data_IF_076006556090
#
_entry.id   IF_076006556090
#
_cell.length_a   1.000
_cell.length_b   1.000
_cell.length_c   1.000
_cell.angle_alpha   90.00
_cell.angle_beta   90.00
_cell.angle_gamma   90.00
#
_symmetry.space_group_name_H-M   'P 1'
#
loop_
_entity.id
_entity.type
_entity.pdbx_description
1 polymer ?
#
# COMPACT_ATOMS: atom_id res chain seq x y z
N UNK A 1 60.14 -14.92 -16.83
CA UNK A 1 58.67 -14.90 -15.73
C UNK A 1 57.87 -14.31 -16.55
N UNK A 2 57.97 -13.36 -17.76
CA UNK A 2 56.74 -13.37 -18.40
C UNK A 2 55.78 -14.22 -19.25
N UNK A 3 56.68 -15.58 -19.74
CA UNK A 3 55.88 -16.34 -20.42
C UNK A 3 54.80 -17.55 -19.14
N UNK A 4 55.05 -17.07 -18.23
CA UNK A 4 54.40 -18.22 -17.24
C UNK A 4 52.77 -17.60 -16.70
N UNK A 5 52.91 -15.98 -17.21
CA UNK A 5 51.84 -14.90 -16.98
C UNK A 5 51.46 -14.52 -18.16
N UNK A 6 51.77 -15.04 -18.89
CA UNK A 6 51.08 -14.96 -20.13
C UNK A 6 50.35 -16.09 -20.84
N UNK A 7 51.00 -17.41 -20.29
CA UNK A 7 50.22 -18.91 -20.31
C UNK A 7 49.10 -18.75 -19.40
N UNK A 8 49.18 -18.18 -18.48
CA UNK A 8 48.08 -17.81 -17.56
C UNK A 8 47.12 -17.50 -17.68
N UNK A 9 47.30 -16.01 -18.27
CA UNK A 9 45.83 -15.03 -19.01
C UNK A 9 45.90 -15.63 -19.88
N UNK A 10 46.05 -16.32 -21.09
CA UNK A 10 45.44 -17.21 -22.37
C UNK A 10 44.43 -18.48 -21.66
N UNK A 11 44.94 -19.11 -20.63
CA UNK A 11 44.30 -19.92 -20.52
C UNK A 11 43.02 -19.56 -19.33
N UNK A 12 43.25 -18.54 -18.84
CA UNK A 12 42.18 -17.53 -18.28
C UNK A 12 41.09 -17.14 -19.30
N UNK A 13 41.42 -15.97 -20.24
CA UNK A 13 40.69 -16.22 -21.18
C UNK A 13 39.84 -17.21 -22.31
N UNK A 14 40.75 -18.40 -22.51
CA UNK A 14 40.29 -19.39 -23.14
C UNK A 14 39.18 -20.08 -21.86
N UNK A 15 39.27 -20.42 -20.77
CA UNK A 15 38.07 -20.61 -19.93
C UNK A 15 36.80 -19.78 -19.05
N UNK A 16 37.37 -18.64 -19.76
CA UNK A 16 36.05 -17.35 -20.16
C UNK A 16 35.02 -17.92 -20.99
N UNK A 17 35.99 -17.89 -22.39
CA UNK A 17 35.16 -18.13 -23.29
C UNK A 17 34.23 -19.23 -23.77
N UNK A 18 34.97 -20.08 -22.81
CA UNK A 18 34.16 -21.88 -23.06
C UNK A 18 32.99 -21.56 -22.22
N UNK A 19 32.87 -21.15 -20.73
CA UNK A 19 31.49 -20.63 -20.37
C UNK A 19 30.52 -19.60 -20.64
N UNK A 20 31.53 -18.54 -21.58
CA UNK A 20 30.38 -18.04 -22.36
C UNK A 20 29.80 -18.76 -23.44
N UNK A 21 30.38 -19.94 -23.47
CA UNK A 21 30.21 -20.44 -24.80
C UNK A 21 29.15 -21.43 -24.39
N UNK A 22 29.07 -22.18 -23.40
CA UNK A 22 28.25 -22.81 -22.52
C UNK A 22 26.62 -21.64 -22.29
N UNK A 23 26.46 -20.82 -21.96
CA UNK A 23 26.17 -20.29 -20.95
C UNK A 23 25.06 -19.57 -22.48
N UNK A 24 25.71 -18.91 -23.72
CA UNK A 24 24.94 -18.73 -24.54
C UNK A 24 24.33 -20.13 -25.32
N UNK A 25 25.03 -21.14 -25.63
CA UNK A 25 24.10 -21.97 -26.12
C UNK A 25 22.54 -22.47 -25.10
N UNK A 26 23.20 -22.06 -23.87
CA UNK A 26 22.00 -22.54 -22.80
C UNK A 26 20.45 -21.39 -22.86
N UNK A 27 21.59 -20.50 -23.12
CA UNK A 27 20.42 -19.12 -23.29
C UNK A 27 19.69 -19.22 -24.82
N UNK A 28 20.30 -20.17 -25.83
CA UNK A 28 19.49 -19.99 -26.86
C UNK A 28 18.30 -21.14 -26.89
N UNK A 29 18.57 -22.08 -26.35
CA UNK A 29 17.73 -23.38 -25.96
C UNK A 29 16.61 -23.25 -24.97
N UNK A 30 16.63 -21.97 -24.52
CA UNK A 30 15.90 -21.53 -23.78
C UNK A 30 15.87 -22.23 -22.33
N UNK A 31 16.88 -23.02 -22.32
CA UNK A 31 17.21 -23.31 -21.01
C UNK A 31 17.20 -22.58 -19.58
N UNK A 32 18.05 -21.40 -19.72
CA UNK A 32 18.17 -20.61 -18.86
C UNK A 32 16.82 -19.11 -18.38
N UNK A 33 15.96 -19.56 -19.54
CA UNK A 33 14.82 -19.25 -19.61
C UNK A 33 13.43 -19.93 -18.30
N UNK A 34 13.58 -21.34 -18.05
CA UNK A 34 13.31 -21.97 -17.17
C UNK A 34 13.81 -21.87 -15.96
N UNK A 35 14.86 -21.47 -15.31
CA UNK A 35 15.02 -21.53 -14.21
C UNK A 35 14.27 -20.51 -13.21
N UNK A 36 14.31 -21.13 -11.90
CA UNK A 36 13.96 -20.72 -11.01
C UNK A 36 14.63 -19.64 -10.28
N UNK A 37 14.53 -18.73 -9.72
CA UNK A 37 14.78 -17.18 -8.83
C UNK A 37 16.03 -17.85 -7.98
N UNK A 38 15.89 -19.25 -7.11
CA UNK A 38 17.16 -19.37 -6.65
C UNK A 38 17.86 -20.55 -7.57
N UNK A 39 17.58 -20.94 -8.91
CA UNK A 39 18.74 -21.55 -9.72
C UNK A 39 19.40 -20.68 -10.18
N UNK A 40 18.96 -19.45 -10.33
CA UNK A 40 19.00 -18.30 -10.99
C UNK A 40 20.52 -17.32 -10.66
N UNK A 41 20.26 -17.27 -9.40
CA UNK A 41 21.49 -17.02 -8.25
C UNK A 41 22.25 -17.88 -8.12
N UNK A 42 22.10 -18.97 -7.68
CA UNK A 42 23.29 -20.12 -7.70
C UNK A 42 24.03 -19.90 -8.94
N UNK A 43 23.73 -20.30 -10.53
CA UNK A 43 24.21 -19.69 -11.62
C UNK A 43 25.02 -18.43 -11.04
N UNK A 44 25.01 -16.90 -10.63
CA UNK A 44 25.27 -16.14 -10.44
C UNK A 44 26.45 -16.56 -10.07
N UNK A 45 26.06 -16.67 -8.62
CA UNK A 45 26.92 -16.93 -7.38
C UNK A 45 28.50 -17.98 -8.23
N UNK A 46 27.97 -18.81 -8.89
CA UNK A 46 28.71 -19.70 -9.41
C UNK A 46 29.85 -19.02 -10.58
N UNK A 47 29.33 -18.30 -11.21
CA UNK A 47 30.07 -17.35 -12.45
C UNK A 47 30.55 -16.43 -11.71
N UNK A 48 30.26 -15.55 -10.54
CA UNK A 48 31.17 -14.57 -9.95
C UNK A 48 32.28 -15.28 -9.30
N UNK A 49 31.92 -16.43 -8.41
CA UNK A 49 33.41 -16.98 -7.62
C UNK A 49 34.33 -17.32 -8.92
N UNK A 50 34.10 -18.04 -9.89
CA UNK A 50 34.85 -18.91 -10.83
C UNK A 50 35.46 -17.45 -11.19
N UNK A 51 35.01 -16.33 -11.79
CA UNK A 51 35.51 -15.34 -12.25
C UNK A 51 36.87 -14.31 -11.15
N UNK A 52 36.18 -14.52 -10.14
CA UNK A 52 37.23 -13.99 -9.37
C UNK A 52 38.19 -14.73 -8.88
N UNK A 53 38.29 -16.39 -8.92
CA UNK A 53 39.14 -17.05 -8.28
C UNK A 53 40.32 -16.94 -9.88
N UNK A 54 40.00 -16.69 -10.82
CA UNK A 54 40.73 -16.74 -12.28
C UNK A 54 41.64 -15.06 -12.40
N UNK A 55 40.64 -14.46 -11.72
CA UNK A 55 41.56 -12.92 -11.55
C UNK A 55 42.23 -12.89 -10.54
N UNK A 56 42.26 -13.63 -9.24
CA UNK A 56 43.18 -13.91 -8.75
C UNK A 56 44.47 -14.55 -8.93
N UNK A 57 43.97 -15.50 -9.01
CA UNK A 57 45.11 -16.48 -10.19
C UNK A 57 45.99 -15.84 -11.44
N UNK A 58 45.37 -15.18 -12.59
CA UNK A 58 45.72 -14.46 -13.37
C UNK A 58 46.41 -13.09 -13.30
N UNK A 59 45.99 -12.17 -12.13
CA UNK A 59 46.42 -11.08 -12.41
C UNK A 59 45.78 -9.98 -13.36
N UNK A 60 44.58 -10.27 -14.33
CA UNK A 60 43.87 -9.70 -15.29
C UNK A 60 42.64 -10.09 -15.02
N UNK A 61 41.66 -8.85 -15.33
CA UNK A 61 40.31 -8.77 -15.10
C UNK A 61 39.49 -9.10 -16.42
N UNK A 62 39.15 -10.30 -16.58
CA UNK A 62 38.10 -10.73 -18.04
C UNK A 62 36.75 -10.58 -17.74
N UNK A 63 35.86 -9.49 -18.38
CA UNK A 63 34.93 -9.25 -18.61
C UNK A 63 33.98 -9.64 -19.59
N UNK A 64 34.59 -10.58 -20.50
CA UNK A 64 33.33 -11.35 -21.50
C UNK A 64 32.79 -12.55 -20.83
N UNK A 65 32.81 -13.17 -19.69
CA UNK A 65 32.08 -13.94 -18.63
C UNK A 65 30.78 -13.25 -17.72
N UNK A 66 31.58 -12.02 -17.11
CA UNK A 66 30.66 -11.28 -16.48
C UNK A 66 30.04 -10.33 -17.56
N UNK A 67 30.14 -9.70 -18.55
CA UNK A 67 29.27 -9.08 -19.78
C UNK A 67 28.12 -10.44 -20.34
N UNK A 68 28.68 -11.68 -20.52
CA UNK A 68 27.42 -12.90 -20.62
C UNK A 68 26.20 -12.99 -19.60
N UNK A 69 26.76 -13.20 -18.59
CA UNK A 69 25.98 -13.23 -17.15
C UNK A 69 25.18 -11.91 -17.24
N UNK A 70 25.16 -10.60 -17.12
CA UNK A 70 25.13 -9.19 -17.14
C UNK A 70 23.95 -9.02 -18.15
N UNK A 71 23.62 -10.16 -19.53
CA UNK A 71 22.84 -10.30 -20.23
C UNK A 71 21.89 -10.99 -19.67
N UNK A 72 21.88 -12.14 -19.02
CA UNK A 72 21.21 -13.17 -18.67
C UNK A 72 20.82 -13.05 -17.52
N UNK A 73 21.02 -11.70 -16.63
CA UNK A 73 20.87 -11.25 -15.75
C UNK A 73 19.37 -10.20 -16.04
N UNK A 74 19.62 -9.48 -17.00
CA UNK A 74 18.86 -8.40 -17.39
C UNK A 74 17.61 -9.10 -18.23
N UNK A 75 17.47 -10.46 -18.59
CA UNK A 75 16.33 -11.11 -18.75
C UNK A 75 15.81 -11.57 -17.82
N UNK A 76 16.44 -11.98 -17.05
CA UNK A 76 16.13 -12.86 -15.59
C UNK A 76 15.30 -11.76 -14.92
N UNK A 77 15.73 -10.28 -14.99
CA UNK A 77 15.01 -8.96 -14.19
C UNK A 77 13.87 -9.35 -15.08
N UNK A 78 13.42 -8.80 -16.43
CA UNK A 78 12.47 -8.79 -16.51
C UNK A 78 11.48 -9.66 -16.97
N UNK A 79 11.70 -11.13 -17.24
CA UNK A 79 10.79 -12.27 -17.08
C UNK A 79 10.35 -12.31 -15.14
N UNK A 80 11.44 -11.91 -14.53
CA UNK A 80 10.96 -12.01 -12.99
C UNK A 80 9.50 -10.97 -12.68
N UNK A 81 9.49 -9.72 -13.50
CA UNK A 81 8.94 -8.32 -12.97
C UNK A 81 7.82 -8.43 -14.09
N UNK A 82 8.17 -9.03 -14.93
CA UNK A 82 6.49 -9.81 -15.92
C UNK A 82 5.54 -10.40 -14.93
N UNK A 83 5.99 -11.40 -14.63
CA UNK A 83 5.35 -12.70 -13.83
C UNK A 83 4.73 -12.19 -12.84
N UNK A 84 5.36 -11.25 -11.88
CA UNK A 84 4.99 -10.44 -10.26
C UNK A 84 4.18 -9.69 -10.86
N UNK A 85 3.80 -8.78 -11.88
CA UNK A 85 2.99 -7.72 -12.04
C UNK A 85 1.76 -8.14 -12.79
N UNK A 86 2.27 -9.41 -13.80
CA UNK A 86 0.96 -10.43 -14.48
C UNK A 86 0.44 -11.43 -13.04
N UNK A 87 1.24 -11.59 -11.89
CA UNK A 87 0.23 -11.95 -10.65
C UNK A 87 -0.43 -11.11 -9.64
N UNK A 88 0.27 -9.69 -10.08
CA UNK A 88 -0.13 -8.65 -8.92
C UNK A 88 -1.44 -8.13 -9.28
N UNK A 89 -1.97 -7.85 -11.11
CA UNK A 89 -2.85 -7.71 -11.93
C UNK A 89 -4.28 -8.48 -11.99
N UNK A 90 -3.66 -9.94 -11.64
CA UNK A 90 -5.18 -10.87 -11.58
C UNK A 90 -5.19 -10.88 -10.05
N UNK A 91 -4.48 -10.64 -9.24
CA UNK A 91 -5.16 -10.83 -7.94
C UNK A 91 -5.92 -9.11 -7.65
N UNK A 92 -5.59 -8.26 -8.08
CA UNK A 92 -6.55 -6.99 -8.02
C UNK A 92 -7.47 -7.11 -8.57
N UNK A 93 -7.45 -7.44 -9.77
CA UNK A 93 -8.56 -7.86 -10.72
C UNK A 93 -9.81 -8.52 -9.82
N UNK A 94 -9.41 -9.75 -9.57
CA UNK A 94 -9.80 -10.81 -8.50
C UNK A 94 -10.45 -10.15 -6.61
N UNK A 95 -9.87 -8.88 -6.88
CA UNK A 95 -9.64 -8.88 -5.07
C UNK A 95 -11.23 -8.03 -4.80
N UNK A 96 -11.90 -8.45 -3.76
CA UNK A 96 -13.36 -8.63 -3.49
C UNK A 96 -13.44 -7.08 -2.49
N UNK A 97 -12.08 -6.41 -1.98
CA UNK A 97 -11.79 -5.10 -1.29
C UNK A 97 -12.58 -6.03 0.04
N UNK A 98 -12.50 -6.75 0.55
CA UNK A 98 -13.07 -7.79 1.62
C UNK A 98 -11.87 -7.68 2.91
N UNK A 99 -12.31 -7.72 4.16
CA UNK A 99 -11.14 -8.01 5.05
C UNK A 99 -10.72 -9.55 4.56
N UNK A 100 -9.41 -9.56 4.74
CA UNK A 100 -8.54 -10.49 4.76
C UNK A 100 -8.68 -11.22 6.36
N UNK A 101 -8.33 -12.74 6.66
CA UNK A 101 -8.19 -13.38 7.33
C UNK A 101 -6.33 -13.30 7.11
N UNK A 102 -5.63 -12.85 8.17
CA UNK A 102 -4.49 -12.71 8.34
C UNK A 102 -3.54 -14.23 8.76
N UNK A 103 -2.72 -14.33 7.47
CA UNK A 103 -2.30 -16.01 8.32
C UNK A 103 -1.27 -16.19 9.05
N UNK A 104 -0.58 -16.24 9.74
CA UNK A 104 0.24 -16.24 10.69
C UNK A 104 1.37 -16.25 10.27
N UNK A 105 1.99 -16.85 9.21
CA UNK A 105 3.00 -16.63 8.42
C UNK A 105 2.92 -15.43 7.83
N UNK A 106 2.03 -14.76 7.70
CA UNK A 106 2.11 -13.34 7.10
C UNK A 106 2.70 -12.28 8.42
N UNK A 107 2.67 -12.84 9.74
CA UNK A 107 2.51 -11.99 10.85
C UNK A 107 4.33 -12.43 10.76
N UNK A 108 4.40 -13.04 11.33
CA UNK A 108 5.58 -13.78 11.58
C UNK A 108 6.86 -12.92 10.26
N UNK A 109 6.14 -12.85 8.49
CA UNK A 109 7.18 -12.12 8.12
C UNK A 109 7.29 -10.81 7.96
N UNK A 110 5.98 -10.09 8.69
CA UNK A 110 5.95 -8.43 9.04
C UNK A 110 7.07 -8.32 10.64
N UNK A 111 7.18 -9.29 11.32
CA UNK A 111 7.73 -9.15 12.39
C UNK A 111 9.04 -9.15 12.05
N UNK A 112 9.74 -10.54 11.22
CA UNK A 112 11.04 -10.45 10.70
C UNK A 112 11.35 -9.08 10.49
N UNK A 113 10.64 -8.25 9.46
CA UNK A 113 10.73 -7.22 8.33
C UNK A 113 11.82 -5.76 9.61
N UNK A 114 10.47 -5.98 10.81
CA UNK A 114 10.53 -5.20 11.80
C UNK A 114 11.37 -5.25 12.58
N UNK A 115 12.13 -6.66 12.83
CA UNK A 115 13.68 -6.82 13.42
C UNK A 115 14.83 -6.89 12.10
N UNK A 116 15.09 -5.76 10.96
CA UNK A 116 15.46 -5.41 10.63
C UNK A 116 16.23 -6.82 9.60
N UNK A 117 15.42 -7.69 9.31
CA UNK A 117 15.53 -9.07 8.46
C UNK A 117 14.57 -9.01 7.34
N UNK A 118 15.05 -8.80 6.07
CA UNK A 118 14.61 -8.34 5.03
C UNK A 118 15.05 -9.86 4.13
N UNK A 119 14.55 -10.63 4.71
CA UNK A 119 14.64 -11.99 4.08
C UNK A 119 13.11 -12.60 4.10
N UNK A 120 13.41 -13.62 2.55
CA UNK A 120 11.73 -14.98 3.10
C UNK A 120 12.21 -15.37 4.03
N UNK A 121 11.14 -15.89 4.64
CA UNK A 121 11.23 -16.53 5.39
C UNK A 121 11.55 -18.52 4.99
N UNK A 122 12.40 -19.54 5.42
CA UNK A 122 12.43 -20.59 4.54
C UNK A 122 10.93 -20.99 4.57
N UNK A 123 10.68 -22.08 3.99
CA UNK A 123 9.30 -22.79 4.24
C UNK A 123 9.14 -23.56 4.95
N UNK A 124 8.27 -23.36 5.51
CA UNK A 124 8.19 -24.45 7.11
C UNK A 124 7.38 -25.54 6.57
N UNK A 125 8.11 -26.35 7.28
CA UNK A 125 7.86 -28.03 7.04
C UNK A 125 6.13 -28.37 7.54
N UNK A 126 5.43 -28.65 6.68
CA UNK A 126 3.95 -28.82 7.28
C UNK A 126 3.55 -29.59 8.52
N UNK A 127 3.46 -28.64 9.81
CA UNK A 127 3.68 -29.53 10.84
C UNK A 127 4.19 -28.71 12.03
N UNK A 128 4.61 -27.60 12.39
CA UNK A 128 4.71 -26.80 13.33
C UNK A 128 3.50 -26.06 13.60
N UNK A 129 3.11 -26.10 14.72
CA UNK A 129 1.69 -25.50 15.33
C UNK A 129 1.04 -24.50 14.10
N UNK A 130 -0.51 -24.78 13.37
CA UNK A 130 -0.99 -24.10 12.93
C UNK A 130 -1.62 -23.04 14.02
N UNK A 131 -1.09 -22.02 14.00
CA UNK A 131 -1.54 -20.61 14.84
C UNK A 131 -2.79 -20.39 14.05
N UNK A 132 -3.63 -19.96 14.65
CA UNK A 132 -5.02 -19.40 13.66
C UNK A 132 -4.63 -17.99 13.11
N UNK A 133 -5.22 -18.33 11.79
CA UNK A 133 -5.31 -16.58 11.16
C UNK A 133 -6.25 -15.49 12.63
N UNK A 134 -5.35 -14.39 11.65
CA UNK A 134 -6.11 -13.16 12.56
C UNK A 134 -6.43 -12.44 11.58
N UNK A 135 -7.69 -11.41 12.42
CA UNK A 135 -8.28 -10.57 11.17
C UNK A 135 -7.57 -9.67 10.87
N UNK A 136 -6.39 -9.01 11.84
CA UNK A 136 -5.41 -8.22 11.56
C UNK A 136 -4.05 -8.44 11.78
N UNK A 137 -3.57 -7.39 11.06
CA UNK A 137 -1.71 -7.51 10.67
C UNK A 137 -1.39 -6.17 12.03
N UNK A 138 -0.50 -6.72 12.30
CA UNK A 138 -0.07 -5.32 13.49
C UNK A 138 2.02 -5.30 13.11
N UNK A 139 1.29 -3.62 12.62
CA UNK A 139 3.17 -3.35 12.14
C UNK A 139 3.69 -2.45 13.29
N UNK A 140 4.99 -2.31 13.61
CA UNK A 140 5.42 -1.55 15.39
C UNK A 140 4.20 -1.55 15.85
N UNK A 141 3.55 -2.06 16.24
CA UNK A 141 2.32 -1.70 17.48
C UNK A 141 1.11 -1.37 17.07
N UNK A 142 1.01 -0.57 15.58
CA UNK A 142 -0.50 -0.70 15.14
C UNK A 142 -0.99 -1.42 13.87
N UNK A 143 -2.51 -1.22 14.58
CA UNK A 143 -3.61 -2.52 14.00
C UNK A 143 -3.83 -1.74 12.26
N UNK A 144 -3.48 -3.13 11.55
CA UNK A 144 -4.14 -2.91 10.61
C UNK A 144 -5.05 -3.87 9.52
N UNK A 145 -6.45 -3.59 9.44
CA UNK A 145 -7.34 -4.26 8.46
C UNK A 145 -7.34 -4.11 7.05
N UNK A 146 -6.80 -5.31 6.68
CA UNK A 146 -6.01 -5.44 5.19
C UNK A 146 -6.65 -6.37 4.09
N UNK A 147 -6.66 -6.56 2.79
CA UNK A 147 -7.22 -7.04 2.47
C UNK A 147 -6.19 -7.87 1.75
N UNK A 148 -6.39 -9.23 1.00
CA UNK A 148 -5.08 -10.71 0.67
C UNK A 148 -4.52 -9.71 -0.39
N UNK A 149 -4.77 -9.18 -1.02
CA UNK A 149 -4.04 -8.60 -2.48
C UNK A 149 -2.27 -7.78 -1.39
N UNK A 150 -2.61 -7.53 -0.46
CA UNK A 150 -1.63 -6.30 -0.17
C UNK A 150 -1.06 -7.30 0.77
N UNK A 151 -1.30 -8.44 1.35
CA UNK A 151 -0.40 -9.09 2.07
C UNK A 151 0.55 -9.84 1.04
N UNK A 152 -0.14 -10.35 -0.48
CA UNK A 152 0.96 -11.03 -1.03
C UNK A 152 2.03 -9.80 -1.80
N UNK A 153 1.45 -8.32 -1.61
CA UNK A 153 2.20 -7.48 -2.42
C UNK A 153 3.49 -7.28 -1.48
N UNK A 154 2.92 -7.57 -0.49
CA UNK A 154 4.10 -7.25 1.05
C UNK A 154 5.43 -8.62 0.35
N UNK A 155 4.79 -9.89 0.20
CA UNK A 155 5.60 -11.21 -0.12
C UNK A 155 6.45 -10.74 -1.53
N UNK A 156 5.93 -10.03 -2.55
CA UNK A 156 6.23 -9.54 -3.52
C UNK A 156 7.42 -9.09 -3.09
N UNK A 157 7.53 -7.69 -2.91
CA UNK A 157 8.72 -6.67 -2.45
C UNK A 157 9.87 -7.57 -1.43
N UNK A 158 9.09 -8.32 -1.06
CA UNK A 158 10.78 -9.27 -0.18
C UNK A 158 11.22 -10.22 -1.80
N UNK A 159 10.44 -11.24 -2.15
CA UNK A 159 11.14 -11.29 -3.32
C UNK A 159 12.08 -10.63 -4.03
N UNK A 160 12.26 -9.33 -4.72
CA UNK A 160 12.86 -7.96 -5.31
C UNK A 160 13.83 -7.87 -3.86
N UNK A 161 13.56 -7.70 -2.71
CA UNK A 161 14.84 -7.28 -1.68
C UNK A 161 16.01 -8.90 -1.45
N UNK A 162 15.41 -9.95 -1.32
CA UNK A 162 16.31 -11.01 -1.83
C UNK A 162 17.57 -10.85 -3.12
N UNK A 163 16.33 -10.56 -4.07
CA UNK A 163 17.25 -10.53 -5.67
C UNK A 163 18.10 -9.97 -5.66
N UNK A 164 18.30 -8.92 -4.73
CA UNK A 164 19.47 -7.52 -5.03
C UNK A 164 20.37 -8.05 -3.99
N UNK A 165 19.81 -8.72 -2.89
CA UNK A 165 20.79 -9.34 -1.89
C UNK A 165 21.98 -10.20 -2.54
N UNK A 166 21.21 -10.99 -3.33
CA UNK A 166 21.91 -12.55 -4.24
C UNK A 166 22.40 -12.16 -5.31
N UNK A 167 22.13 -10.73 -6.16
CA UNK A 167 22.62 -10.38 -7.51
C UNK A 167 23.00 -8.98 -7.38
N UNK A 168 24.00 -8.62 -6.40
CA UNK A 168 23.84 -7.05 -5.84
C UNK A 168 24.15 -6.47 -7.73
N UNK A 169 24.71 -6.60 -8.56
CA UNK A 169 24.42 -6.29 -10.13
C UNK A 169 23.41 -5.95 -11.05
N UNK A 170 21.99 -5.93 -10.32
CA UNK A 170 21.01 -5.64 -10.72
C UNK A 170 20.20 -4.54 -10.08
N UNK A 171 20.97 -4.15 -8.91
CA UNK A 171 20.28 -3.34 -7.96
C UNK A 171 19.51 -2.64 -8.62
N UNK A 172 20.15 -1.59 -9.28
CA UNK A 172 19.37 -0.43 -9.89
C UNK A 172 18.10 -0.78 -10.79
N UNK A 173 18.25 -1.60 -11.66
CA UNK A 173 17.30 -2.41 -12.54
C UNK A 173 15.57 -3.43 -11.70
N UNK A 174 16.37 -3.28 -10.65
CA UNK A 174 15.36 -4.29 -9.64
C UNK A 174 14.50 -3.09 -8.78
N UNK A 175 15.04 -2.33 -8.49
CA UNK A 175 14.58 -0.88 -7.51
C UNK A 175 13.48 -0.03 -8.76
N UNK A 176 13.63 -0.15 -10.35
CA UNK A 176 12.98 0.32 -10.83
C UNK A 176 11.91 -0.29 -11.32
N UNK A 177 12.16 -1.32 -11.57
CA UNK A 177 10.81 -2.61 -11.90
C UNK A 177 10.16 -2.63 -10.55
N UNK A 178 10.61 -2.41 -9.48
CA UNK A 178 9.80 -2.72 -7.90
C UNK A 178 9.15 -1.34 -7.93
N UNK A 179 9.57 -0.33 -8.25
CA UNK A 179 9.01 0.93 -8.40
C UNK A 179 7.88 1.26 -9.44
N UNK A 180 7.89 0.88 -10.44
CA UNK A 180 7.02 0.37 -11.21
C UNK A 180 5.93 -0.56 -10.91
N UNK A 181 5.96 -1.74 -10.09
CA UNK A 181 5.32 -2.54 -9.36
C UNK A 181 4.23 -1.87 -8.28
N UNK A 182 4.81 -0.94 -7.53
CA UNK A 182 4.26 -0.02 -6.70
C UNK A 182 3.18 1.22 -7.41
N UNK A 183 3.93 1.40 -8.28
CA UNK A 183 2.89 2.42 -9.18
C UNK A 183 1.45 1.44 -9.48
N UNK A 184 2.10 0.83 -10.55
CA UNK A 184 0.85 -0.55 -11.10
C UNK A 184 0.00 -0.62 -9.82
N UNK A 185 -0.04 -1.33 -8.58
CA UNK A 185 -0.81 -1.15 -7.27
C UNK A 185 -1.53 -0.14 -6.97
N UNK A 186 -0.84 1.39 -6.69
CA UNK A 186 -1.51 2.37 -6.54
C UNK A 186 -2.52 3.33 -7.52
N UNK A 187 -2.09 3.26 -8.87
CA UNK A 187 -3.02 3.13 -9.85
C UNK A 187 -4.23 2.15 -9.76
N UNK A 188 -3.92 0.95 -10.08
CA UNK A 188 -5.22 0.32 -10.47
C UNK A 188 -6.17 -0.19 -9.19
N UNK A 189 -5.42 0.13 -7.76
CA UNK A 189 -6.37 -0.02 -6.48
C UNK A 189 -7.22 1.47 -6.44
N UNK A 190 -6.50 2.61 -7.25
CA UNK A 190 -7.47 3.87 -7.20
C UNK A 190 -8.42 3.78 -8.54
N UNK A 191 -8.28 2.81 -9.47
CA UNK A 191 -9.26 2.60 -10.67
C UNK A 191 -10.76 1.80 -9.99
N UNK A 192 -10.71 0.86 -9.42
CA UNK A 192 -10.92 -0.08 -8.63
C UNK A 192 -12.03 0.49 -7.77
N UNK A 193 -11.31 1.01 -6.54
CA UNK A 193 -11.95 1.73 -5.75
C UNK A 193 -12.80 3.09 -6.36
N UNK A 194 -11.73 4.33 -6.34
CA UNK A 194 -12.46 5.41 -6.90
C UNK A 194 -13.36 5.91 -7.81
N UNK A 195 -12.81 5.07 -8.97
CA UNK A 195 -12.83 4.83 -10.56
C UNK A 195 -13.76 3.95 -10.31
N UNK A 196 -14.91 3.55 -8.69
CA UNK A 196 -16.05 2.41 -8.92
C UNK A 196 -15.29 1.27 -10.24
N UNK A 197 -14.27 0.97 -10.80
CA UNK A 197 -14.03 -0.51 -11.77
C UNK A 197 -14.14 -1.52 -11.26
N UNK A 198 -14.34 -2.06 -9.69
CA UNK A 198 -14.58 -2.87 -9.10
C UNK A 198 -15.75 -3.88 -9.04
N UNK A 199 -16.99 -2.45 -10.02
CA UNK A 199 -18.08 -2.51 -9.76
C UNK A 199 -18.19 -4.25 -10.96
N UNK A 200 -17.34 -3.31 -11.93
CA UNK A 200 -17.34 -4.12 -13.70
C UNK A 200 -16.16 -5.75 -13.32
N UNK A 201 -15.49 -5.50 -12.78
CA UNK A 201 -14.27 -6.81 -13.05
C UNK A 201 -14.65 -7.78 -11.72
N UNK A 202 -15.40 -7.55 -10.18
CA UNK A 202 -15.48 -8.82 -9.56
C UNK A 202 -17.17 -8.90 -9.16
N UNK A 203 -17.99 -7.65 -9.74
CA UNK A 203 -19.41 -7.62 -9.36
C UNK A 203 -20.17 -7.24 -8.59
N UNK A 204 -19.32 -6.13 -8.13
CA UNK A 204 -19.71 -5.47 -6.76
C UNK A 204 -20.79 -4.70 -7.12
N UNK A 205 -22.23 -4.73 -6.26
CA UNK A 205 -23.13 -3.72 -6.26
C UNK A 205 -22.53 -2.58 -6.53
N UNK A 206 -22.01 -2.33 -5.22
CA UNK A 206 -21.76 -0.78 -4.93
C UNK A 206 -20.09 -0.69 -4.25
N UNK A 207 -19.34 0.28 -4.17
CA UNK A 207 -18.32 0.68 -3.98
C UNK A 207 -18.68 1.03 -1.99
N UNK A 208 -18.38 0.39 -1.25
CA UNK A 208 -18.90 0.92 0.21
C UNK A 208 -17.81 1.94 0.92
N UNK A 209 -18.31 2.31 2.23
CA UNK A 209 -16.79 3.11 3.08
C UNK A 209 -16.61 2.00 3.18
N UNK A 210 -16.74 0.76 4.23
CA UNK A 210 -16.31 -0.25 4.33
C UNK A 210 -14.86 -0.87 3.27
N UNK A 211 -15.08 -0.03 2.01
CA UNK A 211 -14.16 -0.64 0.95
C UNK A 211 -13.26 0.11 0.59
N UNK A 212 -13.84 1.67 1.15
CA UNK A 212 -12.83 3.02 0.60
C UNK A 212 -11.96 2.77 1.37
N UNK A 213 -12.34 2.42 3.61
CA UNK A 213 -11.90 2.61 4.96
C UNK A 213 -10.99 1.38 4.79
N UNK A 214 -10.83 0.25 3.74
CA UNK A 214 -10.13 -0.95 3.66
C UNK A 214 -8.88 -0.76 2.43
N UNK A 215 -9.04 0.01 1.95
CA UNK A 215 -8.36 0.67 0.73
C UNK A 215 -7.59 1.54 0.92
N UNK A 216 -8.05 2.35 2.00
CA UNK A 216 -6.75 3.62 2.78
C UNK A 216 -5.91 3.09 3.74
N UNK A 217 -6.19 1.79 3.86
CA UNK A 217 -5.41 1.30 5.07
C UNK A 217 -4.31 0.34 4.49
N UNK A 218 -4.59 -0.71 3.40
CA UNK A 218 -3.60 -1.11 2.64
C UNK A 218 -2.93 -0.50 2.05
N UNK A 219 -3.19 1.23 1.88
CA UNK A 219 -2.06 2.20 0.91
C UNK A 219 -1.38 2.55 1.89
N UNK A 220 -2.16 2.84 3.67
CA UNK A 220 -0.84 3.37 4.44
C UNK A 220 0.08 1.95 5.08
N UNK A 221 -0.24 0.93 4.59
CA UNK A 221 0.61 -0.24 5.23
C UNK A 221 1.79 -0.21 3.90
N UNK A 222 1.58 0.17 2.62
CA UNK A 222 2.62 -0.09 2.04
C UNK A 222 3.76 1.28 2.15
N UNK A 223 3.12 2.30 2.82
CA UNK A 223 3.42 3.68 2.72
C UNK A 223 4.34 3.54 3.76
N UNK A 224 4.26 2.63 4.92
CA UNK A 224 5.16 2.15 5.53
C UNK A 224 5.81 1.00 5.26
N UNK A 225 6.18 0.79 4.44
CA UNK A 225 7.07 -0.32 3.82
C UNK A 225 8.28 0.31 3.13
N UNK A 226 7.71 1.16 2.05
CA UNK A 226 8.60 2.24 1.49
C UNK A 226 9.67 2.83 2.05
N UNK A 227 9.94 3.13 3.27
CA UNK A 227 11.41 3.55 3.65
C UNK A 227 12.00 2.53 4.34
N UNK A 228 11.48 1.74 4.64
CA UNK A 228 12.62 -0.12 4.82
C UNK A 228 12.85 -0.70 3.45
N UNK A 229 12.18 -0.74 2.42
CA UNK A 229 12.70 -1.13 1.49
C UNK A 229 13.70 0.09 0.18
N UNK A 230 13.03 1.34 0.50
CA UNK A 230 14.27 2.14 0.22
C UNK A 230 15.60 2.33 0.95
N UNK A 231 15.75 2.46 2.38
CA UNK A 231 16.82 1.89 3.17
C UNK A 231 17.83 0.38 2.65
N UNK A 232 17.23 -1.02 2.46
CA UNK A 232 17.54 -1.89 1.56
C UNK A 232 18.58 -1.91 0.73
N UNK A 233 17.60 -1.31 -0.40
CA UNK A 233 17.98 -1.08 -1.79
C UNK A 233 19.49 -0.06 -1.59
N UNK A 234 18.97 1.12 -1.01
CA UNK A 234 20.70 2.02 -0.53
C UNK A 234 21.44 1.36 -0.16
N UNK A 235 21.83 0.29 0.74
CA UNK A 235 22.78 -0.58 0.97
C UNK A 235 23.64 -1.30 0.33
N UNK A 236 22.59 -1.77 -1.22
CA UNK A 236 23.11 -2.39 -2.38
C UNK A 236 23.44 -1.50 -3.39
N UNK A 237 23.46 -0.08 -3.21
CA UNK A 237 23.56 1.19 -4.59
C UNK A 237 25.35 1.33 -4.07
N UNK A 238 26.00 1.96 -4.97
CA UNK A 238 27.25 2.77 -5.10
C UNK A 238 26.84 4.23 -5.23
N UNK A 239 27.09 5.26 -4.20
CA UNK A 239 26.81 6.41 -4.16
C UNK A 239 26.11 7.40 -5.57
N UNK A 240 27.00 6.95 -6.81
CA UNK A 240 26.91 7.14 -7.89
C UNK A 240 25.41 6.97 -8.21
N UNK A 241 24.44 6.56 -8.36
CA UNK A 241 23.27 5.88 -8.19
C UNK A 241 22.34 5.92 -7.36
N UNK A 242 22.31 6.82 -6.44
CA UNK A 242 21.54 7.16 -4.98
C UNK A 242 20.29 8.15 -6.15
N UNK A 243 20.55 8.72 -6.89
CA UNK A 243 19.43 9.67 -7.77
C UNK A 243 18.24 8.50 -7.73
N UNK A 244 18.16 7.48 -8.32
CA UNK A 244 17.47 6.21 -8.28
C UNK A 244 16.31 6.06 -7.07
N UNK A 245 17.09 6.30 -5.98
CA UNK A 245 15.82 5.97 -4.50
C UNK A 245 15.08 7.13 -4.48
N UNK A 246 15.37 8.26 -5.30
CA UNK A 246 13.87 9.28 -5.39
C UNK A 246 12.42 8.78 -6.26
N UNK A 247 13.10 7.20 -6.56
CA UNK A 247 11.40 6.95 -7.42
C UNK A 247 10.49 6.32 -6.20
N UNK A 248 10.99 6.08 -4.84
CA UNK A 248 10.61 6.17 -3.48
C UNK A 248 10.04 7.09 -3.28
N UNK A 249 10.06 8.38 -3.12
CA UNK A 249 10.25 9.41 -2.44
C UNK A 249 8.76 10.06 -3.48
N UNK A 250 8.29 10.18 -4.62
CA UNK A 250 7.62 10.18 -5.98
C UNK A 250 6.26 9.43 -5.19
N UNK A 251 6.42 8.16 -5.27
CA UNK A 251 6.03 6.98 -5.20
C UNK A 251 5.12 7.14 -3.67
N UNK A 252 5.67 7.53 -2.77
CA UNK A 252 5.43 7.51 -1.21
C UNK A 252 4.33 9.18 -1.41
N UNK A 253 4.60 9.73 -2.36
CA UNK A 253 3.64 10.86 -1.94
C UNK A 253 2.45 10.50 -3.06
N UNK A 254 2.24 9.74 -4.31
CA UNK A 254 1.45 9.71 -4.66
C UNK A 254 0.43 8.59 -3.84
N UNK A 255 0.67 7.88 -3.37
CA UNK A 255 0.33 7.29 -2.03
C UNK A 255 -0.50 7.73 -1.29
N UNK A 256 0.04 9.49 -0.84
CA UNK A 256 -0.41 9.62 0.40
C UNK A 256 -1.32 10.67 -0.20
N UNK A 257 -1.33 11.36 -1.67
CA UNK A 257 -1.97 11.78 -2.50
C UNK A 257 -3.80 10.99 -2.16
N UNK A 258 -3.29 9.76 -2.83
CA UNK A 258 -4.50 8.67 -2.70
C UNK A 258 -5.19 8.74 -1.45
N UNK A 259 -4.33 8.48 -0.24
CA UNK A 259 -5.22 8.49 0.72
C UNK A 259 -5.73 9.64 1.12
N UNK A 260 -5.41 10.91 0.72
CA UNK A 260 -6.13 11.78 1.32
C UNK A 260 -7.55 12.31 0.17
N UNK A 261 -7.51 10.99 -1.00
CA UNK A 261 -8.48 11.42 -2.13
C UNK A 261 -9.50 9.94 -1.49
N UNK A 262 -9.12 9.31 -0.80
CA UNK A 262 -10.19 7.82 -0.64
C UNK A 262 -10.86 8.72 0.89
N UNK A 263 -10.19 9.65 1.67
CA UNK A 263 -10.73 10.20 3.16
C UNK A 263 -11.89 11.33 2.19
N UNK A 264 -11.32 12.23 1.15
CA UNK A 264 -12.12 13.66 0.83
C UNK A 264 -13.34 12.43 0.39
N UNK A 265 -13.07 11.63 -0.55
CA UNK A 265 -14.45 10.59 -0.73
C UNK A 265 -15.36 10.20 0.23
N UNK A 266 -15.05 9.73 1.50
CA UNK A 266 -15.43 10.02 2.66
C UNK A 266 -16.47 10.63 2.88
N UNK A 267 -15.90 11.76 2.96
CA UNK A 267 -16.19 13.22 3.76
C UNK A 267 -17.42 13.40 2.74
N UNK A 268 -16.94 13.43 1.31
CA UNK A 268 -18.01 13.79 0.29
C UNK A 268 -19.29 12.77 0.25
N UNK A 269 -19.43 11.78 0.30
CA UNK A 269 -20.66 10.78 0.70
C UNK A 269 -21.28 11.01 1.75
N UNK A 270 -21.30 11.88 3.23
CA UNK A 270 -22.10 12.23 4.12
C UNK A 270 -22.66 13.69 4.08
N UNK A 271 -21.44 14.25 3.07
CA UNK A 271 -21.96 16.11 2.61
C UNK A 271 -23.10 15.74 1.79
N UNK A 272 -22.88 14.92 0.61
CA UNK A 272 -23.93 14.66 0.07
C UNK A 272 -25.37 14.06 0.25
N UNK A 273 -25.39 13.50 1.91
CA UNK A 273 -26.57 12.99 2.52
C UNK A 273 -26.88 13.99 3.35
N UNK A 274 -25.66 14.55 4.00
CA UNK A 274 -26.62 15.64 5.03
C UNK A 274 -26.85 17.03 3.86
N UNK A 275 -27.13 17.85 2.95
CA UNK A 275 -27.37 17.99 1.80
C UNK A 275 -28.36 17.80 1.87
N UNK A 276 -28.79 16.39 1.24
CA UNK A 276 -29.82 15.80 1.05
C UNK A 276 -31.08 15.49 1.99
N UNK A 277 -30.45 15.54 3.45
CA UNK A 277 -31.68 15.15 4.67
C UNK A 277 -32.07 16.70 4.96
N UNK A 278 -30.90 17.45 5.21
CA UNK A 278 -31.62 19.30 5.86
C UNK A 278 -31.76 19.58 4.77
N UNK A 279 -32.03 19.38 3.33
CA UNK A 279 -32.94 20.49 2.81
C UNK A 279 -34.53 20.32 2.80
N UNK A 280 -35.00 19.19 3.78
CA UNK A 280 -36.34 19.03 4.01
C UNK A 280 -36.51 19.13 5.77
N UNK A 281 -35.20 19.48 5.90
CA UNK A 281 -36.03 20.20 7.45
C UNK A 281 -36.86 21.32 7.71
N UNK A 282 -37.64 20.80 8.21
CA UNK A 282 -38.13 22.34 8.91
C UNK A 282 -38.33 22.15 10.52
N UNK A 283 -38.49 23.40 11.21
CA UNK A 283 -38.24 23.67 12.28
C UNK A 283 -39.39 23.54 13.52
N UNK A 284 -40.01 22.46 13.31
CA UNK A 284 -41.79 21.80 14.21
C UNK A 284 -41.67 20.71 15.05
N UNK A 285 -42.24 20.55 15.91
CA UNK A 285 -42.47 19.81 16.92
C UNK A 285 -42.54 18.26 16.08
N UNK A 286 -42.59 17.04 16.33
CA UNK A 286 -42.16 16.20 17.93
C UNK A 286 -40.31 16.72 17.54
N UNK A 287 -39.43 16.54 18.67
CA UNK A 287 -38.26 16.78 18.42
C UNK A 287 -37.58 15.24 19.78
N UNK A 288 -36.57 14.96 18.74
CA UNK A 288 -35.71 15.36 17.68
C UNK A 288 -36.76 15.14 16.43
N UNK A 289 -36.49 16.06 15.64
CA UNK A 289 -36.88 15.85 14.48
C UNK A 289 -36.32 14.35 13.68
N UNK A 290 -37.38 14.12 12.28
CA UNK A 290 -36.95 12.94 12.11
C UNK A 290 -35.68 13.06 11.13
N UNK A 291 -35.41 14.37 10.43
CA UNK A 291 -34.68 15.20 10.23
C UNK A 291 -32.97 14.40 10.95
N UNK A 292 -32.94 15.20 11.88
CA UNK A 292 -31.80 14.74 13.01
C UNK A 292 -31.33 13.53 13.53
N UNK A 293 -32.86 12.36 13.67
CA UNK A 293 -33.07 11.44 13.65
C UNK A 293 -32.19 10.31 12.69
N UNK A 294 -32.16 10.73 11.43
CA UNK A 294 -31.75 10.05 10.07
C UNK A 294 -30.24 10.66 10.00
N UNK A 295 -29.91 11.84 10.11
CA UNK A 295 -28.56 11.88 9.88
C UNK A 295 -28.03 11.19 11.12
N UNK A 296 -27.92 11.07 12.20
CA UNK A 296 -27.57 10.45 13.40
C UNK A 296 -27.33 9.34 12.99
N UNK A 297 -28.70 8.49 12.62
CA UNK A 297 -28.72 6.81 12.49
C UNK A 297 -27.58 6.45 11.08
N UNK A 298 -27.41 7.45 10.03
CA UNK A 298 -26.17 7.30 8.84
C UNK A 298 -24.75 7.63 9.71
N UNK A 299 -24.75 8.68 10.78
CA UNK A 299 -23.28 8.89 11.19
C UNK A 299 -23.05 7.97 11.86
N UNK A 300 -23.55 7.06 12.56
CA UNK A 300 -23.62 5.86 13.49
C UNK A 300 -23.13 4.51 12.50
N UNK A 301 -24.01 4.38 11.34
CA UNK A 301 -23.59 3.28 10.31
C UNK A 301 -22.12 4.00 9.44
N UNK A 302 -21.94 5.00 9.45
CA UNK A 302 -20.62 5.27 8.97
C UNK A 302 -19.23 4.59 10.00
N UNK A 303 -19.60 4.94 10.96
CA UNK A 303 -18.90 5.11 12.03
C UNK A 303 -18.31 3.26 12.37
N UNK A 304 -19.86 2.82 12.49
CA UNK A 304 -19.90 1.23 12.79
C UNK A 304 -18.63 0.90 11.42
N UNK A 305 -18.59 1.03 9.97
CA UNK A 305 -18.11 0.72 9.62
C UNK A 305 -16.91 0.96 8.76
N UNK A 306 -16.20 2.12 9.73
CA UNK A 306 -14.98 2.39 9.87
C UNK A 306 -14.09 2.23 10.90
N UNK A 307 -14.38 2.50 11.98
CA UNK A 307 -14.22 2.44 13.12
C UNK A 307 -12.98 1.64 13.74
N UNK A 308 -13.49 0.47 13.39
CA UNK A 308 -12.49 -1.01 13.65
C UNK A 308 -11.15 -0.85 12.97
N UNK A 309 -11.34 -0.24 11.58
CA UNK A 309 -10.47 -0.39 10.33
C UNK A 309 -9.68 0.81 10.47
N UNK A 310 -10.19 1.96 10.41
CA UNK A 310 -8.83 3.70 10.83
C UNK A 310 -8.41 3.27 12.15
N UNK A 311 -7.16 4.30 12.27
CA UNK A 311 -7.03 4.61 13.47
C UNK A 311 -7.67 5.74 14.26
N UNK A 312 -7.33 5.65 15.32
CA UNK A 312 -8.48 6.64 16.16
C UNK A 312 -8.69 8.21 15.98
N UNK A 313 -7.33 9.01 15.37
CA UNK A 313 -6.62 9.93 15.04
C UNK A 313 -7.27 10.31 14.02
N UNK A 314 -7.28 9.32 13.17
CA UNK A 314 -8.21 9.57 11.71
C UNK A 314 -9.24 9.58 11.20
N UNK A 315 -9.97 8.61 12.58
CA UNK A 315 -11.41 8.86 12.44
C UNK A 315 -12.21 10.15 12.97
N UNK A 316 -11.09 10.68 14.11
CA UNK A 316 -11.92 11.73 14.47
C UNK A 316 -11.68 12.88 13.60
N UNK A 317 -10.63 12.71 13.02
CA UNK A 317 -10.08 14.18 11.71
C UNK A 317 -11.30 14.12 10.70
N UNK A 318 -12.13 12.85 10.49
CA UNK A 318 -13.10 12.18 9.51
C UNK A 318 -14.36 12.91 10.31
N UNK A 319 -14.42 12.12 11.52
CA UNK A 319 -15.72 13.32 11.74
C UNK A 319 -15.68 14.57 12.30
N UNK A 320 -14.58 15.53 12.08
CA UNK A 320 -14.26 16.55 12.51
C UNK A 320 -14.95 17.25 10.91
N UNK A 321 -14.82 17.12 9.58
CA UNK A 321 -14.56 17.09 8.66
C UNK A 321 -16.06 17.03 8.13
N UNK A 322 -16.83 15.72 8.49
CA UNK A 322 -18.32 14.93 8.36
C UNK A 322 -18.95 16.37 9.18
N UNK A 323 -18.70 16.78 10.56
CA UNK A 323 -19.45 18.05 11.64
C UNK A 323 -19.02 19.49 10.46
N UNK A 324 -18.31 19.79 10.24
CA UNK A 324 -18.00 21.07 9.54
C UNK A 324 -19.47 21.12 8.40
N UNK A 325 -18.85 19.94 7.43
CA UNK A 325 -20.46 19.59 6.83
C UNK A 325 -21.51 20.06 6.70
N UNK A 326 -22.30 18.81 7.47
CA UNK A 326 -23.22 19.18 8.44
C UNK A 326 -23.66 20.64 8.69
N UNK A 327 -22.66 21.62 9.34
CA UNK A 327 -22.99 22.69 10.27
C UNK A 327 -23.30 23.65 9.15
N UNK A 328 -22.38 23.84 7.71
CA UNK A 328 -22.78 24.31 6.75
C UNK A 328 -24.09 24.21 6.08
N UNK A 329 -24.49 22.92 5.66
CA UNK A 329 -26.01 22.38 5.55
C UNK A 329 -27.07 23.29 6.17
N UNK A 330 -27.04 22.70 7.96
CA UNK A 330 -27.86 23.01 8.44
C UNK A 330 -28.28 24.92 8.75
N UNK A 331 -26.85 25.30 8.71
CA UNK A 331 -27.03 26.97 8.64
C UNK A 331 -27.37 27.70 7.60
N UNK A 332 -27.06 26.99 6.50
CA UNK A 332 -28.05 27.41 5.05
C UNK A 332 -29.69 27.14 5.01
N UNK A 333 -29.76 25.90 5.39
CA UNK A 333 -31.32 25.82 5.88
C UNK A 333 -31.83 26.62 7.33
N UNK A 334 -31.29 26.71 8.17
CA UNK A 334 -31.76 27.64 8.92
C UNK A 334 -31.79 29.35 8.32
N UNK A 335 -30.80 29.77 7.84
CA UNK A 335 -30.93 31.03 6.94
C UNK A 335 -32.25 31.02 6.19
N UNK A 336 -32.72 29.96 4.76
CA UNK A 336 -33.47 29.92 4.64
C UNK A 336 -34.83 30.13 4.95
N UNK A 337 -35.05 29.31 6.61
CA UNK A 337 -36.25 29.29 6.62
C UNK A 337 -36.39 30.64 8.11
N UNK A 338 -35.18 31.62 7.79
CA UNK A 338 -35.56 32.92 8.33
C UNK A 338 -34.99 32.66 10.24
N UNK A 339 -34.69 31.45 10.48
CA UNK A 339 -35.07 30.92 11.83
C UNK A 339 -33.26 31.96 12.94
N UNK A 340 -33.02 32.50 13.58
CA UNK A 340 -32.31 32.93 13.99
C UNK A 340 -31.98 32.47 15.38
N UNK A 341 -30.82 32.98 15.99
CA UNK A 341 -30.53 32.96 17.63
C UNK A 341 -31.45 33.97 18.52
N UNK A 342 -32.36 33.74 18.93
CA UNK A 342 -32.92 34.90 19.45
C UNK A 342 -33.23 34.60 20.88
N UNK A 343 -33.27 33.02 21.19
CA UNK A 343 -34.02 32.52 22.24
C UNK A 343 -35.47 32.29 22.01
N UNK A 344 -36.18 32.58 20.95
CA UNK A 344 -37.06 32.22 20.85
C UNK A 344 -37.63 30.41 20.45
N UNK A 345 -39.04 30.50 20.61
CA UNK A 345 -39.55 29.13 20.67
C UNK A 345 -38.73 28.36 19.34
N UNK A 346 -38.57 28.96 18.28
CA UNK A 346 -38.19 27.80 17.09
C UNK A 346 -36.63 27.90 17.59
N UNK A 347 -35.79 29.16 17.61
CA UNK A 347 -34.43 29.07 17.98
C UNK A 347 -34.48 27.64 19.08
N UNK A 348 -35.00 27.37 20.42
CA UNK A 348 -35.23 26.36 21.30
C UNK A 348 -35.23 25.09 20.53
N UNK A 349 -36.30 24.47 19.87
CA UNK A 349 -36.46 23.61 18.89
C UNK A 349 -34.85 23.19 17.97
N UNK A 350 -34.89 24.52 17.65
CA UNK A 350 -32.90 23.65 16.41
C UNK A 350 -32.25 23.58 17.64
N UNK A 351 -32.36 23.96 19.11
CA UNK A 351 -30.79 24.02 20.16
C UNK A 351 -31.42 22.74 20.70
N UNK A 352 -33.00 21.75 20.59
CA UNK A 352 -32.91 20.34 21.05
C UNK A 352 -32.32 19.49 20.26
N UNK A 353 -32.53 19.62 18.89
CA UNK A 353 -31.85 18.79 17.30
C UNK A 353 -30.71 18.85 17.56
N UNK A 354 -30.07 20.01 17.91
CA UNK A 354 -28.74 20.09 18.12
C UNK A 354 -28.06 19.18 18.92
N UNK A 355 -28.25 19.39 20.47
CA UNK A 355 -28.08 18.81 21.70
C UNK A 355 -28.13 17.27 21.04
N UNK A 356 -29.32 16.46 20.33
CA UNK A 356 -29.51 15.32 19.84
C UNK A 356 -28.37 14.94 19.00
N UNK A 357 -27.84 15.32 18.14
CA UNK A 357 -26.88 15.54 17.18
C UNK A 357 -25.51 15.42 17.82
N UNK A 358 -25.07 16.49 18.93
CA UNK A 358 -24.15 16.40 19.88
C UNK A 358 -24.20 15.16 20.28
N UNK A 359 -24.84 14.72 21.36
CA UNK A 359 -24.90 13.40 22.06
C UNK A 359 -24.26 12.40 21.21
N UNK A 360 -25.53 12.14 20.32
CA UNK A 360 -25.38 11.19 19.47
C UNK A 360 -23.74 10.67 18.87
N UNK A 361 -23.08 12.11 18.11
CA UNK A 361 -21.88 11.64 17.97
C UNK A 361 -20.60 11.64 18.74
N UNK A 362 -21.24 12.13 19.66
CA UNK A 362 -19.74 12.43 20.96
C UNK A 362 -19.82 10.53 21.91
N UNK A 363 -21.29 10.20 21.29
CA UNK A 363 -21.15 9.05 22.28
C UNK A 363 -20.86 7.67 21.77
N UNK A 364 -20.26 8.04 20.44
CA UNK A 364 -19.86 6.93 19.51
C UNK A 364 -17.95 6.83 19.91
N UNK A 365 -17.65 5.58 19.86
CA UNK A 365 -16.30 5.59 20.22
C UNK A 365 -15.52 6.35 19.96
N UNK A 366 -14.31 6.92 20.54
CA UNK A 366 -13.06 7.36 19.96
C UNK A 366 -13.46 9.01 20.05
N UNK A 367 -14.86 9.58 20.01
CA UNK A 367 -15.00 10.59 19.43
C UNK A 367 -15.88 11.33 20.59
N UNK A 368 -15.79 10.51 21.98
CA UNK A 368 -16.18 11.80 23.02
C UNK A 368 -15.96 12.83 23.28
N UNK A 369 -14.35 13.30 22.96
CA UNK A 369 -13.70 14.54 23.02
C UNK A 369 -13.91 14.84 21.93
N UNK A 370 -14.85 15.09 20.49
CA UNK A 370 -14.65 16.17 19.93
C UNK A 370 -15.25 17.14 20.20
N UNK A 371 -14.20 18.33 20.01
CA UNK A 371 -15.42 20.19 19.68
C UNK A 371 -15.89 19.77 18.44
N UNK A 372 -16.99 19.88 18.42
CA UNK A 372 -18.09 19.81 17.58
C UNK A 372 -18.11 21.76 17.07
N UNK A 373 -17.92 22.67 18.05
CA UNK A 373 -18.44 23.59 17.94
C UNK A 373 -19.68 24.26 16.89
N UNK A 374 -20.51 23.92 17.34
CA UNK A 374 -21.85 23.99 17.05
C UNK A 374 -22.71 25.40 17.09
N UNK A 375 -21.61 26.15 17.75
CA UNK A 375 -22.26 27.70 18.14
C UNK A 375 -22.37 28.44 16.41
N UNK A 376 -21.40 27.32 15.59
CA UNK A 376 -21.05 27.88 14.24
C UNK A 376 -22.14 27.97 13.28
N UNK A 377 -23.12 27.61 13.41
CA UNK A 377 -24.52 27.86 13.24
C UNK A 377 -25.17 29.05 12.86
N UNK A 378 -24.97 29.52 13.76
CA UNK A 378 -25.56 30.50 14.29
C UNK A 378 -24.59 31.91 13.69
N UNK A 379 -23.84 31.24 13.27
CA UNK A 379 -22.65 33.05 12.74
C UNK A 379 -23.12 33.66 11.80
N UNK A 380 -22.70 34.44 11.10
CA UNK A 380 -22.69 35.52 9.80
C UNK A 380 -21.66 35.46 9.43
N UNK A 381 -21.35 35.15 7.87
CA UNK A 381 -20.38 35.30 7.28
C UNK A 381 -19.92 36.71 7.34
N UNK A 382 -19.17 36.90 7.92
CA UNK A 382 -18.50 38.90 8.21
C UNK A 382 -17.64 39.08 6.25
#
# INVERSE_FOLDING_TARGET
MNTLQELLHTASDVSHDRCVKVLTARAKDGSLERLSSADFVLLSQTVEGFVRDTEDLSGRRSASLRGALQSQANRFVHRFHEERKTKLSLLLDNERWKQAEVPAEFQDLVNSIADGRITLPERKIPGTEDRKPTEFLFVNGQKYAVVGTVLLLIRIFLEYCQCVNDIPSIATDMLTRLSDLLKHFNSRSCQLVLGAGALQVVGLKTITTKNLALASRCLQLVVQYIPIIRAHFETKLQPKQYSVLRHFDHITKDYNDHIAEVSAKLVAIMDSLSEKVLSKYEVKAPMPSAVFRNVCKQMAKMHEAISELLPEEQTQMLFLRINASFKLHLKRQLSRLGVVNDGGPQNGLVVVDVAFYTENVQVLKSLDRLDLNMVEIWEQKR
#
